data_IF_943851463909
#
_entry.id   IF_943851463909
#
_cell.length_a   1.000
_cell.length_b   1.000
_cell.length_c   1.000
_cell.angle_alpha   90.00
_cell.angle_beta   90.00
_cell.angle_gamma   90.00
#
_symmetry.space_group_name_H-M   'P 1'
#
loop_
_entity.id
_entity.type
_entity.pdbx_description
1 polymer ?
#
# COMPACT_ATOMS: atom_id res chain seq x y z
N UNK A 1 -13.15 1.11 -26.61
CA UNK A 1 -11.73 1.13 -26.54
C UNK A 1 -10.77 -0.02 -26.63
N UNK A 2 -9.65 0.49 -27.67
CA UNK A 2 -8.96 -0.46 -28.34
C UNK A 2 -7.95 -0.97 -27.41
N UNK A 3 -7.75 -2.61 -27.25
CA UNK A 3 -6.37 -2.69 -26.41
C UNK A 3 -5.14 -1.68 -25.89
N UNK A 4 -4.71 -1.70 -27.35
CA UNK A 4 -3.82 -0.34 -27.11
C UNK A 4 -4.10 1.59 -26.91
N UNK A 5 -5.04 1.45 -26.90
CA UNK A 5 -5.42 2.83 -26.38
C UNK A 5 -5.55 2.85 -24.49
N UNK A 6 -5.88 1.64 -24.14
CA UNK A 6 -6.47 1.12 -22.70
C UNK A 6 -4.82 1.13 -21.89
N UNK A 7 -3.84 0.19 -22.92
CA UNK A 7 -2.31 0.46 -22.61
C UNK A 7 -1.72 1.37 -22.23
N UNK A 8 -1.84 2.28 -23.46
CA UNK A 8 -1.61 3.82 -23.83
C UNK A 8 -2.06 4.42 -22.55
N UNK A 9 -3.34 4.14 -22.19
CA UNK A 9 -3.83 5.50 -21.23
C UNK A 9 -2.90 4.64 -19.85
N UNK A 10 -3.35 3.20 -19.54
CA UNK A 10 -2.32 3.05 -17.91
C UNK A 10 -1.01 3.17 -18.10
N UNK A 11 -0.42 3.25 -19.45
CA UNK A 11 0.84 3.80 -18.89
C UNK A 11 1.32 5.25 -19.05
N UNK A 12 0.33 6.03 -19.12
CA UNK A 12 0.44 7.55 -18.96
C UNK A 12 0.04 8.18 -17.70
N UNK A 13 -0.71 7.22 -17.34
CA UNK A 13 -1.01 7.38 -15.61
C UNK A 13 -0.36 7.17 -14.78
N UNK A 14 0.64 5.80 -14.89
CA UNK A 14 1.54 5.14 -14.30
C UNK A 14 2.71 5.89 -14.16
N UNK A 15 2.90 6.44 -15.35
CA UNK A 15 3.94 7.30 -16.13
C UNK A 15 3.82 8.79 -14.43
N UNK A 16 2.93 9.14 -14.60
CA UNK A 16 2.47 10.66 -13.26
C UNK A 16 2.97 10.77 -12.58
N UNK A 17 2.53 9.05 -11.77
CA UNK A 17 2.69 8.53 -10.63
C UNK A 17 4.40 8.29 -10.49
N UNK A 18 4.91 7.31 -11.49
CA UNK A 18 6.41 7.61 -11.21
C UNK A 18 6.88 6.12 -10.97
N UNK A 19 5.32 5.28 -11.68
CA UNK A 19 5.24 3.89 -11.37
C UNK A 19 5.51 2.87 -12.63
N UNK A 20 5.68 1.83 -12.78
CA UNK A 20 4.95 0.73 -13.88
C UNK A 20 4.39 -0.04 -13.94
N UNK A 21 2.94 -0.12 -15.04
CA UNK A 21 1.91 -0.44 -14.51
C UNK A 21 1.52 -0.89 -15.79
N UNK A 22 1.18 -2.57 -15.94
CA UNK A 22 0.19 -2.97 -17.20
C UNK A 22 -1.01 -3.81 -16.70
N UNK A 23 -1.77 -4.01 -17.75
CA UNK A 23 -3.33 -5.03 -17.94
C UNK A 23 -2.92 -6.23 -18.52
N UNK A 24 -2.82 -7.23 -16.86
CA UNK A 24 -2.61 -8.15 -17.75
C UNK A 24 -3.97 -8.94 -17.83
N UNK A 25 -4.99 -8.96 -17.68
CA UNK A 25 -6.31 -9.37 -18.30
C UNK A 25 -7.17 -8.17 -17.42
N UNK A 26 -8.08 -7.97 -18.77
CA UNK A 26 -9.41 -7.31 -18.88
C UNK A 26 -10.31 -7.44 -18.40
N UNK A 27 -10.76 -8.99 -17.72
CA UNK A 27 -11.69 -9.83 -17.74
C UNK A 27 -12.43 -9.97 -16.29
N UNK A 28 -12.59 -11.12 -15.80
CA UNK A 28 -12.48 -11.63 -14.59
C UNK A 28 -11.69 -13.37 -14.51
N UNK A 29 -10.65 -12.83 -13.98
CA UNK A 29 -10.27 -11.64 -13.20
C UNK A 29 -9.80 -10.53 -13.94
N UNK A 30 -9.73 -9.09 -13.62
CA UNK A 30 -9.48 -7.75 -14.16
C UNK A 30 -7.87 -7.49 -13.04
N UNK A 31 -7.02 -7.79 -13.55
CA UNK A 31 -5.59 -7.77 -13.13
C UNK A 31 -4.81 -6.52 -13.51
N UNK A 32 -4.03 -5.88 -12.67
CA UNK A 32 -3.02 -5.19 -13.30
C UNK A 32 -1.71 -5.30 -12.53
N UNK A 33 -0.41 -5.80 -13.52
CA UNK A 33 0.54 -5.80 -12.66
C UNK A 33 1.73 -4.56 -13.29
N UNK A 34 2.57 -4.30 -12.25
CA UNK A 34 3.92 -3.47 -12.49
C UNK A 34 4.71 -3.28 -11.10
N UNK A 35 5.17 -2.14 -11.26
CA UNK A 35 6.44 -2.23 -10.18
C UNK A 35 6.26 -0.74 -9.74
N UNK A 36 6.26 -0.53 -8.15
CA UNK A 36 6.39 1.31 -7.69
C UNK A 36 7.70 0.99 -6.24
N UNK A 37 8.57 1.84 -6.80
CA UNK A 37 9.55 1.99 -6.45
C UNK A 37 10.62 0.79 -6.31
N UNK A 38 11.32 -0.06 -7.05
CA UNK A 38 11.49 -0.74 -7.19
C UNK A 38 11.03 -2.33 -7.15
N UNK A 39 9.78 -2.37 -5.95
CA UNK A 39 8.68 -3.31 -5.92
C UNK A 39 7.74 -3.81 -6.80
N UNK A 40 7.54 -5.00 -7.09
CA UNK A 40 6.86 -6.00 -8.09
C UNK A 40 5.64 -5.47 -6.97
N UNK A 41 4.50 -5.86 -7.71
CA UNK A 41 2.92 -5.81 -7.55
C UNK A 41 1.97 -6.66 -8.63
N UNK A 42 1.25 -7.08 -8.06
CA UNK A 42 -0.37 -7.36 -8.69
C UNK A 42 -1.32 -6.65 -8.16
N UNK A 43 -2.46 -6.61 -8.59
CA UNK A 43 -3.66 -6.10 -8.27
C UNK A 43 -4.93 -7.03 -8.93
N UNK A 44 -5.37 -7.73 -8.37
CA UNK A 44 -6.33 -9.01 -9.05
C UNK A 44 -7.68 -8.31 -8.44
N UNK A 45 -8.70 -8.11 -9.17
CA UNK A 45 -10.29 -7.92 -8.86
C UNK A 45 -11.08 -9.07 -9.44
N UNK A 46 -11.81 -9.68 -8.30
CA UNK A 46 -12.85 -11.06 -9.04
C UNK A 46 -14.45 -10.78 -8.37
N UNK A 47 -15.28 -11.02 -8.66
CA UNK A 47 -16.61 -11.05 -8.26
C UNK A 47 -16.85 -9.66 -7.24
N UNK A 48 -16.36 -8.45 -7.11
CA UNK A 48 -16.70 -7.40 -6.54
C UNK A 48 -15.41 -7.29 -5.80
N UNK A 49 -14.50 -8.11 -5.28
CA UNK A 49 -13.70 -8.21 -4.36
C UNK A 49 -12.35 -7.65 -4.46
N UNK A 50 -11.31 -7.23 -4.56
CA UNK A 50 -9.51 -6.88 -4.86
C UNK A 50 -8.42 -7.43 -3.96
N UNK A 51 -7.83 -8.03 -4.52
CA UNK A 51 -6.40 -7.96 -3.18
C UNK A 51 -5.78 -7.52 -4.31
N UNK A 52 -4.94 -6.75 -3.21
CA UNK A 52 -3.47 -5.96 -3.76
C UNK A 52 -2.25 -6.69 -2.93
N UNK A 53 -1.71 -7.30 -3.71
CA UNK A 53 -0.26 -8.01 -3.48
C UNK A 53 1.37 -7.67 -3.68
N UNK A 54 2.25 -6.95 -3.32
CA UNK A 54 3.55 -7.24 -3.18
C UNK A 54 4.38 -8.53 -3.26
N UNK A 55 5.68 -8.13 -3.87
CA UNK A 55 6.46 -9.04 -3.99
C UNK A 55 7.05 -9.69 -2.88
N UNK A 56 7.92 -10.65 -2.39
CA UNK A 56 8.61 -10.65 -1.45
C UNK A 56 9.74 -10.57 -0.54
N UNK A 57 10.23 -10.48 0.10
CA UNK A 57 11.84 -9.59 0.19
C UNK A 57 12.50 -9.95 -0.53
N UNK A 58 12.58 -11.42 -0.24
CA UNK A 58 13.94 -12.05 -0.57
C UNK A 58 13.88 -12.09 -2.49
N UNK A 59 12.85 -11.60 -3.24
CA UNK A 59 12.87 -11.63 -4.65
C UNK A 59 11.72 -10.53 -5.08
N UNK A 60 12.52 -9.34 -4.92
CA UNK A 60 11.41 -8.25 -5.11
C UNK A 60 11.08 -7.65 -6.33
N UNK A 61 11.63 -8.33 -7.07
CA UNK A 61 11.42 -8.43 -8.60
C UNK A 61 9.75 -9.75 -9.04
N UNK A 62 9.53 -10.30 -8.08
CA UNK A 62 8.63 -11.48 -8.61
C UNK A 62 7.55 -11.29 -7.70
N UNK A 63 6.49 -11.19 -8.50
CA UNK A 63 4.77 -11.39 -7.83
C UNK A 63 4.58 -12.85 -7.34
N UNK A 64 3.25 -13.56 -6.45
CA UNK A 64 2.89 -15.14 -6.70
C UNK A 64 1.80 -14.48 -7.65
N UNK A 65 1.40 -13.81 -8.86
CA UNK A 65 1.13 -13.85 -10.19
C UNK A 65 1.72 -14.78 -11.34
N UNK A 66 3.04 -14.07 -11.28
CA UNK A 66 4.22 -14.26 -12.42
C UNK A 66 4.52 -15.76 -11.79
N UNK A 67 4.50 -16.61 -10.48
CA UNK A 67 5.24 -17.80 -9.86
C UNK A 67 4.44 -18.81 -10.10
N UNK A 68 2.91 -18.55 -9.95
CA UNK A 68 1.99 -19.47 -9.16
C UNK A 68 2.28 -19.40 -8.23
N UNK A 69 3.42 -19.46 -6.86
CA UNK A 69 3.58 -19.68 -5.74
C UNK A 69 2.81 -18.22 -4.91
N UNK A 70 1.27 -18.76 -3.93
CA UNK A 70 1.26 -18.06 -3.29
C UNK A 70 1.72 -17.23 -1.64
N UNK A 71 3.08 -18.08 -1.71
CA UNK A 71 4.00 -17.63 -0.75
C UNK A 71 5.08 -16.58 -1.13
N UNK A 72 5.43 -16.41 -2.25
CA UNK A 72 5.89 -15.37 -2.83
C UNK A 72 6.18 -14.18 -2.98
N UNK A 73 4.22 -14.01 -2.59
CA UNK A 73 3.68 -12.27 -2.01
C UNK A 73 3.40 -11.94 -0.82
N UNK A 74 3.39 -11.13 -0.81
CA UNK A 74 2.62 -10.15 0.40
C UNK A 74 1.49 -9.48 0.63
N UNK A 75 0.07 -9.49 0.87
CA UNK A 75 -1.02 -9.31 0.93
C UNK A 75 -0.82 -7.65 1.64
N UNK A 76 -0.59 -6.78 0.67
CA UNK A 76 -1.27 -5.45 1.25
C UNK A 76 -2.13 -4.48 1.34
N UNK A 77 -3.14 -5.12 1.05
CA UNK A 77 -4.43 -5.00 1.35
C UNK A 77 -5.33 -5.41 -0.03
N UNK A 78 -6.65 -5.67 1.24
CA UNK A 78 -7.74 -6.17 0.23
C UNK A 78 -9.10 -5.13 0.55
N UNK A 79 -10.17 -5.72 -0.65
CA UNK A 79 -11.51 -4.75 0.21
C UNK A 79 -12.57 -5.05 -0.53
N UNK A 80 -13.20 -4.07 -1.58
CA UNK A 80 -14.24 -4.27 -1.81
C UNK A 80 -14.00 -3.32 -3.47
N UNK A 81 -14.34 -3.51 -4.61
CA UNK A 81 -13.89 -3.36 -6.25
C UNK A 81 -14.35 -1.62 -5.99
N UNK A 82 -15.42 -1.10 -5.40
CA UNK A 82 -15.73 0.00 -5.08
C UNK A 82 -14.43 1.00 -4.40
N UNK A 83 -13.64 0.20 -3.78
CA UNK A 83 -12.20 1.52 -3.56
C UNK A 83 -11.56 1.47 -4.66
N UNK A 84 -12.08 1.10 -6.32
CA UNK A 84 -11.50 1.18 -7.15
C UNK A 84 -12.13 2.35 -8.09
N UNK A 85 -13.16 2.53 -7.99
CA UNK A 85 -13.71 3.59 -8.17
C UNK A 85 -15.22 3.15 -8.44
N UNK A 86 -15.81 3.88 -9.37
CA UNK A 86 -17.69 3.81 -9.81
C UNK A 86 -17.68 1.87 -10.30
N UNK A 87 -18.44 1.82 -9.39
CA UNK A 87 -19.23 0.39 -10.33
C UNK A 87 -19.65 0.32 -12.14
N UNK A 88 -18.89 0.75 -12.66
CA UNK A 88 -18.46 0.87 -14.49
C UNK A 88 -17.54 -0.26 -15.04
N UNK A 89 -17.90 -1.05 -15.42
CA UNK A 89 -16.53 -1.76 -16.53
C UNK A 89 -16.47 -1.14 -17.87
N UNK A 90 -15.15 -0.83 -18.19
CA UNK A 90 -14.00 -1.12 -17.11
C UNK A 90 -13.18 -0.13 -15.54
N UNK A 91 -12.51 -0.90 -14.63
CA UNK A 91 -12.45 0.46 -13.27
C UNK A 91 -11.95 1.40 -13.79
N UNK A 92 -11.59 2.65 -13.25
CA UNK A 92 -10.96 3.88 -13.24
C UNK A 92 -9.85 3.57 -12.96
N UNK A 93 -8.94 3.65 -14.06
CA UNK A 93 -7.53 2.82 -14.35
C UNK A 93 -6.67 3.91 -13.01
N UNK A 94 -7.66 5.44 -12.89
CA UNK A 94 -6.83 6.43 -12.04
C UNK A 94 -6.51 6.33 -10.97
N UNK A 95 -8.42 5.78 -10.14
CA UNK A 95 -8.53 5.66 -8.35
C UNK A 95 -7.72 4.17 -8.33
N UNK A 96 -7.70 3.28 -9.23
CA UNK A 96 -7.10 1.93 -8.84
C UNK A 96 -5.31 2.20 -8.86
N UNK A 97 -4.90 3.10 -10.04
CA UNK A 97 -3.32 3.41 -9.56
C UNK A 97 -2.61 4.30 -8.36
N UNK A 98 -3.56 4.78 -8.17
CA UNK A 98 -3.80 5.72 -6.86
C UNK A 98 -3.89 4.87 -5.60
N UNK A 99 -4.58 4.07 -5.69
CA UNK A 99 -4.33 3.22 -4.66
C UNK A 99 -3.63 2.14 -4.80
N UNK A 100 -3.31 1.39 -5.63
CA UNK A 100 -2.20 1.19 -5.89
C UNK A 100 -0.67 1.37 -5.05
N UNK A 101 -0.48 2.79 -5.42
CA UNK A 101 0.46 3.77 -5.42
C UNK A 101 1.07 3.77 -3.58
N UNK A 102 -0.40 4.39 -3.79
CA UNK A 102 0.05 4.82 -1.83
C UNK A 102 -0.22 3.63 -0.86
N UNK A 103 -1.03 2.83 -1.49
CA UNK A 103 -0.68 1.70 -0.01
C UNK A 103 0.45 0.98 -0.16
N UNK A 104 1.50 0.88 -1.57
CA UNK A 104 2.78 0.16 -1.64
C UNK A 104 3.73 1.49 -0.81
N UNK A 105 3.40 2.62 -1.32
CA UNK A 105 4.40 3.35 -0.88
C UNK A 105 4.26 3.36 0.91
N UNK A 106 2.96 3.60 1.56
CA UNK A 106 2.79 3.35 2.79
C UNK A 106 3.75 1.90 3.20
N UNK A 107 3.06 0.82 2.68
CA UNK A 107 3.59 -0.29 3.31
C UNK A 107 5.51 -0.51 2.87
N UNK A 108 6.27 0.07 2.22
CA UNK A 108 7.63 0.52 2.29
C UNK A 108 7.62 1.24 2.85
N UNK A 109 7.21 2.79 3.27
CA UNK A 109 8.13 3.23 4.30
C UNK A 109 7.56 2.70 5.56
N UNK A 110 6.83 1.87 6.28
CA UNK A 110 6.68 1.59 7.37
C UNK A 110 7.53 0.26 7.53
N UNK A 111 7.54 -0.06 6.48
CA UNK A 111 9.27 -1.52 6.59
C UNK A 111 10.11 -0.89 6.92
N UNK A 112 10.47 0.26 5.99
CA UNK A 112 11.29 0.91 6.77
C UNK A 112 12.49 1.94 7.42
N UNK A 113 11.18 1.91 8.29
CA UNK A 113 11.46 2.45 9.69
C UNK A 113 11.59 2.00 10.90
N UNK A 114 12.84 2.31 11.62
CA UNK A 114 13.28 2.00 12.83
C UNK A 114 12.54 2.77 13.63
N UNK A 115 12.05 3.74 13.67
CA UNK A 115 11.13 4.04 14.61
C UNK A 115 11.97 5.15 15.51
N UNK A 116 13.03 5.92 15.20
CA UNK A 116 14.05 7.14 15.73
C UNK A 116 13.45 7.63 17.27
N UNK A 117 12.30 8.25 16.79
CA UNK A 117 11.57 9.31 17.40
C UNK A 117 10.58 8.76 18.57
N UNK A 118 10.55 7.14 18.98
CA UNK A 118 9.34 6.66 19.79
C UNK A 118 9.86 7.82 21.25
N UNK A 119 8.67 7.92 21.81
CA UNK A 119 9.26 8.57 22.78
C UNK A 119 7.25 8.01 23.37
N UNK A 120 7.63 7.44 24.89
CA UNK A 120 6.58 6.74 25.63
C UNK A 120 5.46 7.70 25.25
N UNK A 121 5.18 9.15 25.08
CA UNK A 121 4.18 9.75 25.00
C UNK A 121 4.02 9.48 22.97
N UNK A 122 4.41 8.93 22.16
CA UNK A 122 3.89 9.25 20.86
C UNK A 122 2.87 7.77 20.36
N UNK A 123 1.81 8.02 20.43
CA UNK A 123 0.60 7.09 19.86
C UNK A 123 1.04 6.57 18.05
N UNK A 124 1.68 7.32 17.45
CA UNK A 124 1.72 7.32 15.95
C UNK A 124 2.91 7.49 16.01
N UNK A 125 4.02 7.02 14.71
CA UNK A 125 5.28 7.55 13.87
C UNK A 125 5.06 8.44 13.40
N UNK A 126 5.60 9.90 13.77
CA UNK A 126 5.25 11.04 12.71
C UNK A 126 5.93 10.36 11.30
N UNK A 127 6.94 9.64 10.55
CA UNK A 127 7.46 9.26 9.51
C UNK A 127 6.28 8.04 9.17
N UNK A 128 6.18 7.23 9.58
CA UNK A 128 5.71 6.07 8.97
C UNK A 128 4.21 5.76 8.73
N UNK A 129 4.00 6.64 10.01
CA UNK A 129 2.07 6.56 10.55
C UNK A 129 1.80 5.43 11.44
N UNK A 130 2.75 4.21 11.66
CA UNK A 130 2.37 2.73 12.40
C UNK A 130 2.12 3.36 13.97
N UNK A 131 0.99 2.45 14.49
CA UNK A 131 0.59 2.66 15.95
C UNK A 131 1.54 2.49 16.55
N UNK A 132 2.65 2.68 17.71
CA UNK A 132 3.44 3.07 18.18
C UNK A 132 3.48 2.22 19.16
N UNK A 133 1.71 1.90 19.91
CA UNK A 133 1.00 1.71 21.17
C UNK A 133 0.30 0.40 20.50
N UNK A 134 0.34 -0.35 22.00
CA UNK A 134 -1.07 -1.41 21.70
C UNK A 134 -1.94 -0.53 22.53
N UNK A 135 -2.89 -0.55 21.73
CA UNK A 135 -4.35 0.28 21.76
C UNK A 135 -5.29 -0.87 22.54
N UNK A 136 -4.79 -2.13 22.45
CA UNK A 136 -5.55 -3.49 23.70
C UNK A 136 -4.69 -3.14 24.74
N UNK A 137 -3.10 -2.08 24.73
CA UNK A 137 -2.75 -1.51 26.58
C UNK A 137 -2.21 -0.36 26.25
N UNK A 138 -3.01 0.35 26.26
CA UNK A 138 -2.61 1.68 26.16
C UNK A 138 -1.82 2.19 27.01
N UNK A 139 -0.53 3.05 27.04
CA UNK A 139 0.48 3.73 27.68
C UNK A 139 -0.35 4.48 28.93
N UNK A 140 -0.05 3.95 30.44
CA UNK A 140 -0.47 4.68 31.25
C UNK A 140 -0.71 5.54 31.13
N UNK A 141 -1.23 7.16 31.61
CA UNK A 141 -1.34 8.03 31.46
C UNK A 141 -0.12 8.55 32.33
N UNK A 142 0.80 9.52 31.94
CA UNK A 142 1.49 10.13 32.80
C UNK A 142 0.76 10.79 34.23
N UNK A 143 1.90 10.05 35.19
CA UNK A 143 1.09 10.90 36.26
C UNK A 143 1.16 12.07 36.57
N UNK A 144 0.34 13.04 37.15
CA UNK A 144 0.22 15.05 37.16
C UNK A 144 1.83 15.07 37.54
N UNK A 145 2.84 13.79 38.66
CA UNK A 145 4.29 14.71 38.87
C UNK A 145 5.39 14.51 37.44
N UNK A 146 4.67 13.66 36.81
CA UNK A 146 5.17 13.91 35.83
C UNK A 146 5.52 15.25 34.43
N UNK A 147 3.99 15.54 34.26
CA UNK A 147 3.97 17.15 33.40
C UNK A 147 4.77 18.02 34.02
N UNK A 148 5.03 17.99 35.31
CA UNK A 148 5.48 19.48 36.11
C UNK A 148 7.07 19.34 36.40
N UNK A 149 7.43 18.61 35.45
CA UNK A 149 9.16 18.24 35.79
C UNK A 149 9.95 18.91 34.14
N UNK A 150 9.38 19.28 33.45
CA UNK A 150 10.22 19.88 32.48
C UNK A 150 10.55 21.55 32.77
N UNK A 151 10.30 22.03 33.86
CA UNK A 151 9.98 23.69 33.94
C UNK A 151 11.34 24.31 34.62
N UNK A 152 12.47 23.45 35.27
CA UNK A 152 13.34 23.61 35.64
C UNK A 152 14.46 23.25 35.56
N UNK A 153 15.38 23.73 34.35
CA UNK A 153 16.74 23.60 34.23
C UNK A 153 17.01 25.42 33.06
N UNK A 154 17.65 25.88 34.42
CA UNK A 154 18.08 27.35 34.09
C UNK A 154 19.94 26.87 34.61
#
# INVERSE_FOLDING_TARGET
>A
MRERERDAQIAAIAAEFGIEATLESSFAPWVIVGRVDGRSFYLRERWGDYTLEVAGDDHPSVTSWTTGDPTSGITVRSGDATDLGPASSPPDYREALTLITVTIREFLRRRACDHPHRSAADWFCSRCGECLVDLAHPPAEPTPAERDGEGRRS
#
